data_IF_038796048579
#
_entry.id   IF_038796048579
#
_cell.length_a   1.000
_cell.length_b   1.000
_cell.length_c   1.000
_cell.angle_alpha   90.00
_cell.angle_beta   90.00
_cell.angle_gamma   90.00
#
_symmetry.space_group_name_H-M   'P 1'
#
loop_
_entity.id
_entity.type
_entity.pdbx_description
1 polymer ?
#
# COMPACT_ATOMS: atom_id res chain seq x y z
N UNK A 1 18.53 -1.75 -1.42
CA UNK A 1 19.99 -2.11 -1.52
C UNK A 1 20.37 -2.53 0.20
N UNK A 2 21.42 -2.88 0.23
CA UNK A 2 21.98 -3.64 1.47
C UNK A 2 22.08 -2.64 1.97
N UNK A 3 22.05 -1.53 2.53
CA UNK A 3 22.35 -0.56 3.42
C UNK A 3 20.87 0.51 3.47
N UNK A 4 19.50 -0.16 2.66
CA UNK A 4 18.65 0.80 2.67
C UNK A 4 18.86 1.82 1.77
N UNK A 5 17.65 2.29 1.69
CA UNK A 5 17.83 3.50 0.23
C UNK A 5 16.88 5.07 1.55
N UNK A 6 17.52 5.98 1.36
CA UNK A 6 17.49 7.31 1.75
C UNK A 6 16.37 8.16 1.52
N UNK A 7 15.96 7.47 -0.24
CA UNK A 7 14.52 7.98 -0.94
C UNK A 7 13.24 7.15 -0.66
N UNK A 8 12.25 8.22 -1.09
CA UNK A 8 10.69 7.24 -0.63
C UNK A 8 10.38 6.34 -2.35
N UNK A 9 9.83 5.71 -2.29
CA UNK A 9 9.21 5.05 -3.39
C UNK A 9 8.65 5.26 -4.08
N UNK A 10 8.80 5.32 -5.86
CA UNK A 10 7.91 5.35 -6.91
C UNK A 10 6.80 4.48 -6.81
N UNK A 11 5.74 5.64 -6.59
CA UNK A 11 4.34 5.02 -6.62
C UNK A 11 4.16 4.97 -8.25
N UNK A 12 3.52 3.24 -8.81
CA UNK A 12 3.29 2.65 -9.51
C UNK A 12 2.03 3.33 -10.02
N UNK A 13 1.05 2.94 -9.17
CA UNK A 13 -0.17 3.30 -8.82
C UNK A 13 -0.47 4.08 -9.28
N UNK A 14 -0.24 5.61 -8.26
CA UNK A 14 -0.65 6.73 -8.58
C UNK A 14 -0.15 7.45 -10.64
N UNK A 15 1.05 7.17 -10.05
CA UNK A 15 1.41 7.25 -11.65
C UNK A 15 0.49 7.02 -12.99
N UNK A 16 0.00 5.75 -12.56
CA UNK A 16 -0.64 4.98 -13.41
C UNK A 16 -2.19 6.17 -13.85
N UNK A 17 -3.17 6.14 -12.06
CA UNK A 17 -3.66 6.80 -12.53
C UNK A 17 -4.35 8.19 -12.63
N UNK A 18 -2.85 8.98 -13.19
CA UNK A 18 -2.79 10.35 -13.96
C UNK A 18 -2.80 10.02 -15.44
N UNK A 19 -2.65 8.76 -15.94
CA UNK A 19 -3.57 8.69 -17.26
C UNK A 19 -4.95 9.40 -17.40
N UNK A 20 -5.38 9.18 -16.53
CA UNK A 20 -7.23 9.57 -16.46
C UNK A 20 -8.20 8.40 -17.04
N UNK A 21 -7.45 7.53 -17.90
CA UNK A 21 -8.37 6.42 -18.52
C UNK A 21 -7.76 4.87 -18.11
N UNK A 22 -7.19 4.73 -17.31
CA UNK A 22 -6.68 3.28 -16.86
C UNK A 22 -7.63 2.84 -15.13
N UNK A 23 -7.98 1.61 -15.26
CA UNK A 23 -8.34 1.64 -14.21
C UNK A 23 -7.33 0.81 -13.21
N UNK A 24 -6.87 1.27 -11.85
CA UNK A 24 -5.79 0.86 -11.21
C UNK A 24 -6.31 0.70 -10.05
N UNK A 25 -6.29 -1.23 -9.47
CA UNK A 25 -6.19 -1.41 -8.94
C UNK A 25 -4.79 -2.25 -7.51
N UNK A 26 -4.80 -1.90 -6.19
CA UNK A 26 -3.51 -2.57 -5.05
C UNK A 26 -3.99 -3.34 -4.37
N UNK A 27 -4.06 -4.10 -4.69
CA UNK A 27 -4.56 -5.89 -3.92
C UNK A 27 -3.40 -6.54 -3.05
N UNK A 28 -3.67 -7.44 -1.95
CA UNK A 28 -3.56 -8.46 -1.42
C UNK A 28 -4.53 -9.38 -1.08
N UNK A 29 -4.16 -10.92 -1.55
CA UNK A 29 -5.48 -11.50 -1.85
C UNK A 29 -5.27 -11.98 0.00
N UNK A 30 -3.76 -12.40 0.54
CA UNK A 30 -4.24 -12.60 1.97
C UNK A 30 -4.36 -11.64 3.07
N UNK A 31 -4.32 -10.44 2.42
CA UNK A 31 -4.91 -9.17 3.48
C UNK A 31 -6.62 -9.18 3.39
N UNK A 32 -7.03 -9.25 1.95
CA UNK A 32 -8.59 -9.10 1.93
C UNK A 32 -8.80 -9.41 0.73
N UNK A 33 -9.54 -10.25 0.83
CA UNK A 33 -9.88 -11.69 -0.52
C UNK A 33 -11.07 -11.06 -1.10
N UNK A 34 -12.03 -10.69 -0.83
CA UNK A 34 -13.39 -10.19 -1.26
C UNK A 34 -12.82 -8.30 -1.99
N UNK A 35 -11.83 -7.77 -1.36
CA UNK A 35 -11.09 -6.62 -2.26
C UNK A 35 -10.55 -7.14 -3.52
N UNK A 36 -9.58 -8.06 -3.20
CA UNK A 36 -9.25 -8.72 -4.41
C UNK A 36 -9.85 -9.33 -5.78
N UNK A 37 -11.33 -10.02 -5.12
CA UNK A 37 -12.43 -10.32 -6.49
C UNK A 37 -12.83 -9.13 -6.96
N UNK A 38 -13.48 -8.31 -5.59
CA UNK A 38 -14.26 -7.47 -6.79
C UNK A 38 -12.78 -6.75 -7.21
N UNK A 39 -11.73 -5.90 -7.29
CA UNK A 39 -11.03 -5.42 -7.84
C UNK A 39 -10.66 -6.04 -9.18
N UNK A 40 -10.44 -7.78 -9.25
CA UNK A 40 -10.24 -8.29 -10.92
C UNK A 40 -12.13 -8.17 -11.51
N UNK A 41 -12.71 -8.26 -10.82
CA UNK A 41 -14.02 -8.22 -11.74
C UNK A 41 -14.11 -6.60 -12.17
N UNK A 42 -13.93 -5.96 -11.40
CA UNK A 42 -14.26 -4.29 -11.44
C UNK A 42 -12.84 -4.14 -13.36
N UNK A 43 -11.72 -4.62 -13.23
CA UNK A 43 -11.13 -4.78 -13.99
C UNK A 43 -11.53 -5.38 -15.09
N UNK A 44 -11.82 -6.58 -15.08
CA UNK A 44 -12.45 -7.47 -16.27
C UNK A 44 -13.53 -6.63 -17.22
N UNK A 45 -14.56 -5.90 -16.21
CA UNK A 45 -15.43 -5.32 -16.89
C UNK A 45 -15.16 -3.57 -17.61
N UNK A 46 -13.95 -3.28 -17.31
CA UNK A 46 -13.52 -1.59 -17.53
C UNK A 46 -12.96 -2.08 -19.19
N UNK A 47 -13.83 -1.27 -20.21
CA UNK A 47 -13.79 -1.55 -21.31
C UNK A 47 -12.15 -0.41 -21.82
N UNK A 48 -11.30 -0.71 -21.12
CA UNK A 48 -9.85 0.56 -21.27
C UNK A 48 -8.98 -0.60 -20.78
N UNK A 49 -8.04 -0.10 -20.84
CA UNK A 49 -6.18 -0.67 -19.94
C UNK A 49 -6.41 -1.07 -18.52
N UNK A 50 -6.19 -2.10 -18.12
CA UNK A 50 -6.50 -2.01 -16.80
C UNK A 50 -5.15 -2.72 -15.69
N UNK A 51 -4.89 -2.33 -15.17
CA UNK A 51 -3.77 -2.61 -14.06
C UNK A 51 -3.86 -2.76 -12.86
N UNK A 52 -3.18 -4.12 -12.57
CA UNK A 52 -3.37 -4.89 -10.64
C UNK A 52 -2.08 -4.85 -10.55
N UNK A 53 -1.91 -3.96 -9.43
CA UNK A 53 -0.28 -4.02 -8.51
C UNK A 53 -0.94 -4.97 -7.29
N UNK A 54 -0.44 -6.20 -7.34
CA UNK A 54 -0.38 -7.36 -6.09
C UNK A 54 0.64 -7.64 -5.52
N UNK A 55 0.36 -7.46 -4.11
CA UNK A 55 1.72 -7.81 -3.02
C UNK A 55 2.15 -9.35 -3.48
N UNK A 56 2.79 -10.33 -3.58
CA UNK A 56 3.14 -11.43 -3.62
C UNK A 56 4.20 -11.08 -2.56
N UNK A 57 4.13 -12.58 -1.64
CA UNK A 57 5.26 -12.71 -0.62
C UNK A 57 6.40 -14.06 -1.63
N UNK A 58 7.60 -13.53 -1.16
CA UNK A 58 8.72 -14.11 -1.02
C UNK A 58 9.58 -14.51 -0.32
N UNK A 59 9.79 -15.87 -0.73
CA UNK A 59 10.66 -17.00 0.36
C UNK A 59 12.30 -16.05 0.85
N UNK A 60 12.80 -14.73 -0.49
CA UNK A 60 13.67 -14.21 -0.13
C UNK A 60 13.87 -13.14 0.98
N UNK A 61 12.11 -12.78 1.72
CA UNK A 61 11.70 -11.64 2.16
C UNK A 61 12.54 -12.43 3.81
N UNK A 62 12.61 -14.08 3.66
CA UNK A 62 13.22 -14.83 4.83
C UNK A 62 12.21 -14.59 6.35
N UNK A 63 10.73 -14.68 6.09
CA UNK A 63 9.86 -15.41 7.27
C UNK A 63 9.30 -16.65 6.37
N UNK A 64 8.41 -17.38 7.50
CA UNK A 64 7.65 -18.76 7.32
C UNK A 64 7.06 -18.21 6.58
N UNK A 65 6.77 -18.86 4.78
CA UNK A 65 5.52 -18.61 4.08
C UNK A 65 4.43 -19.53 4.56
N UNK A 66 4.13 -19.99 5.98
CA UNK A 66 3.26 -20.77 6.12
C UNK A 66 2.31 -18.96 6.68
N UNK A 67 2.89 -18.27 7.20
CA UNK A 67 2.53 -16.98 8.02
C UNK A 67 2.31 -16.21 6.98
N UNK A 68 2.22 -16.19 5.63
CA UNK A 68 2.07 -15.10 4.14
C UNK A 68 1.13 -14.41 4.42
N UNK A 69 0.20 -15.08 4.80
CA UNK A 69 -1.71 -14.33 5.26
C UNK A 69 -1.45 -12.89 6.16
N UNK A 70 -0.73 -13.55 7.17
CA UNK A 70 -0.52 -12.65 8.31
C UNK A 70 0.21 -11.92 8.16
N UNK A 71 1.17 -12.21 7.63
CA UNK A 71 2.27 -10.86 7.33
C UNK A 71 1.79 -9.70 6.09
N UNK A 72 0.69 -10.60 4.92
CA UNK A 72 0.11 -9.24 3.98
C UNK A 72 -0.98 -8.70 5.09
N UNK A 73 -1.81 -9.26 6.19
CA UNK A 73 -2.68 -8.19 7.02
C UNK A 73 -1.59 -7.37 7.49
N UNK A 74 -0.46 -7.87 8.23
CA UNK A 74 -0.08 -6.89 8.87
C UNK A 74 0.82 -5.78 8.14
N UNK A 75 0.85 -5.92 6.66
CA UNK A 75 1.68 -4.88 5.88
C UNK A 75 0.59 -3.90 5.37
N UNK A 76 -0.76 -4.42 5.41
CA UNK A 76 -1.48 -3.50 5.20
C UNK A 76 -2.12 -2.85 6.10
N UNK A 77 -2.00 -3.29 7.54
CA UNK A 77 -2.51 -2.53 8.42
C UNK A 77 -1.69 -1.32 8.83
N UNK A 78 -0.31 -1.61 8.44
CA UNK A 78 0.73 -0.92 8.74
C UNK A 78 0.65 0.10 7.57
N UNK A 79 -0.03 0.51 6.88
CA UNK A 79 0.51 1.09 4.96
C UNK A 79 1.54 0.83 4.80
N UNK A 80 1.85 -0.18 4.52
CA UNK A 80 3.27 -0.56 3.72
C UNK A 80 2.94 -1.09 2.54
N UNK A 81 1.20 -1.18 2.14
CA UNK A 81 1.04 -1.91 1.19
C UNK A 81 -0.46 -1.71 1.04
N UNK A 82 -0.70 -0.11 0.96
CA UNK A 82 -2.06 0.27 0.68
C UNK A 82 -3.43 -0.85 -0.18
N UNK A 83 -4.67 -0.93 -0.03
CA UNK A 83 -5.53 -1.47 -1.11
C UNK A 83 -6.53 -0.07 -1.12
N UNK A 84 -6.47 -0.07 -2.62
CA UNK A 84 -7.23 0.85 -2.98
C UNK A 84 -8.14 0.35 -4.36
N UNK A 85 -8.81 0.81 -5.44
CA UNK A 85 -9.10 0.90 -6.56
C UNK A 85 -9.43 1.89 -7.53
N UNK A 86 -8.94 2.47 -8.59
CA UNK A 86 -9.45 3.78 -8.76
C UNK A 86 -9.70 2.96 -10.52
N UNK A 87 -11.51 3.13 -10.40
CA UNK A 87 -12.20 3.44 -11.82
C UNK A 87 -12.50 4.81 -11.84
N UNK A 88 -12.43 5.14 -13.55
CA UNK A 88 -12.34 6.36 -14.31
C UNK A 88 -14.02 6.38 -14.51
N UNK A 89 -14.72 5.72 -14.79
CA UNK A 89 -16.28 5.48 -14.76
C UNK A 89 -16.95 5.96 -13.19
N UNK A 90 -16.48 5.78 -12.25
CA UNK A 90 -17.41 6.41 -11.36
C UNK A 90 -17.44 7.83 -11.16
N UNK A 91 -16.56 8.50 -12.24
CA UNK A 91 -16.89 9.31 -12.28
C UNK A 91 -18.05 10.72 -13.12
N UNK A 92 -18.16 9.71 -14.27
CA UNK A 92 -19.55 9.52 -14.76
C UNK A 92 -20.92 9.52 -14.08
N UNK A 93 -20.93 9.36 -12.67
CA UNK A 93 -21.75 8.61 -11.83
C UNK A 93 -21.40 9.78 -10.33
N UNK A 94 -20.23 10.80 -10.95
CA UNK A 94 -20.45 11.87 -9.99
C UNK A 94 -20.11 11.58 -8.68
N UNK A 95 -18.78 10.41 -8.35
CA UNK A 95 -18.07 9.60 -7.57
C UNK A 95 -16.63 10.11 -7.67
N UNK A 96 -16.13 9.93 -6.66
CA UNK A 96 -14.93 10.30 -7.20
C UNK A 96 -14.24 8.96 -7.56
N UNK A 97 -13.31 8.78 -8.67
CA UNK A 97 -12.76 7.54 -9.09
C UNK A 97 -11.83 6.65 -7.81
N UNK A 98 -11.18 7.69 -7.09
CA UNK A 98 -10.50 6.14 -6.24
C UNK A 98 -11.66 5.70 -5.09
N UNK A 99 -11.78 4.45 -4.89
CA UNK A 99 -12.08 3.65 -3.75
C UNK A 99 -10.83 3.65 -2.52
N UNK A 100 -10.61 4.22 -1.58
CA UNK A 100 -9.26 3.81 -0.22
C UNK A 100 -10.19 2.62 -0.15
N UNK A 101 -9.50 1.47 0.13
CA UNK A 101 -10.20 0.45 0.82
C UNK A 101 -9.31 -0.22 2.30
N UNK A 102 -8.02 0.40 2.35
CA UNK A 102 -7.52 0.02 3.68
C UNK A 102 -7.96 1.48 4.87
N UNK A 103 -7.85 0.84 5.91
CA UNK A 103 -8.16 1.81 6.78
C UNK A 103 -6.34 2.65 7.26
N UNK A 104 -6.49 3.94 7.95
CA UNK A 104 -5.03 4.65 8.84
C UNK A 104 -4.11 3.62 8.84
N UNK A 105 -2.78 3.53 8.53
CA UNK A 105 -1.44 3.09 9.54
C UNK A 105 -2.09 2.95 10.52
N UNK A 106 -1.41 1.52 11.64
CA UNK A 106 -0.80 1.56 12.70
C UNK A 106 0.32 1.76 12.83
N UNK A 107 0.74 2.18 13.80
CA UNK A 107 1.91 2.33 14.68
C UNK A 107 3.09 1.33 14.79
N UNK A 108 2.68 0.09 14.31
CA UNK A 108 3.30 -1.41 14.12
C UNK A 108 3.87 -1.36 12.76
N UNK A 109 4.66 -0.60 12.30
CA UNK A 109 5.45 -0.57 10.84
C UNK A 109 6.28 -1.53 11.05
N UNK A 110 7.66 -1.16 12.51
CA UNK A 110 8.67 -1.69 12.86
C UNK A 110 8.80 -3.03 13.14
N UNK A 111 7.47 -3.38 13.92
CA UNK A 111 7.47 -4.69 14.13
C UNK A 111 7.21 -5.67 12.87
N UNK A 112 6.19 -5.47 12.34
CA UNK A 112 6.10 -5.94 11.52
C UNK A 112 6.92 -6.30 9.91
N UNK A 113 8.13 -5.02 10.24
CA UNK A 113 9.47 -5.23 9.15
C UNK A 113 10.26 -6.31 9.83
N UNK A 114 10.42 -6.53 11.06
CA UNK A 114 11.36 -6.99 11.65
C UNK A 114 10.98 -8.62 11.69
N UNK A 115 9.94 -9.07 11.09
CA UNK A 115 9.49 -10.08 10.96
C UNK A 115 9.84 -10.84 9.48
N UNK A 116 10.93 -10.30 9.08
CA UNK A 116 11.37 -10.62 7.94
C UNK A 116 13.10 -10.22 8.07
N UNK A 117 13.65 -11.23 7.39
CA UNK A 117 14.97 -11.40 7.62
C UNK A 117 16.17 -10.22 6.85
N UNK A 118 15.31 -9.79 5.69
CA UNK A 118 16.11 -8.77 5.22
C UNK A 118 15.73 -7.08 5.82
N UNK A 119 15.49 -7.08 7.06
CA UNK A 119 14.74 -5.99 7.84
C UNK A 119 15.81 -6.34 9.08
N UNK A 120 15.78 -7.03 9.71
CA UNK A 120 16.73 -8.27 10.60
C UNK A 120 18.12 -7.67 10.38
N UNK A 121 18.74 -8.47 9.34
CA UNK A 121 19.51 -8.19 8.78
C UNK A 121 19.93 -6.44 8.71
N UNK A 122 19.66 -5.63 8.40
CA UNK A 122 19.50 -4.21 8.41
C UNK A 122 19.58 -3.68 10.12
N UNK A 123 19.16 -4.10 10.52
CA UNK A 123 18.95 -3.66 12.32
C UNK A 123 20.10 -4.21 12.72
N UNK A 124 20.45 -5.79 12.47
CA UNK A 124 21.81 -6.08 13.53
C UNK A 124 23.11 -5.65 12.68
N UNK A 125 23.32 -4.92 12.01
CA UNK A 125 24.01 -4.60 11.16
C UNK A 125 24.43 -2.85 11.18
N UNK A 126 23.26 -2.24 11.29
CA UNK A 126 23.39 -0.52 11.46
C UNK A 126 22.33 -0.43 12.22
N UNK A 127 22.23 -0.58 13.39
CA UNK A 127 20.79 -0.16 13.92
C UNK A 127 20.34 0.86 14.47
N UNK A 128 21.35 1.94 14.32
CA UNK A 128 21.12 3.31 14.40
C UNK A 128 20.73 3.92 13.04
N UNK A 129 21.09 3.87 12.20
CA UNK A 129 20.46 3.78 10.64
C UNK A 129 18.74 3.09 10.27
N UNK A 130 18.98 1.95 11.06
CA UNK A 130 17.71 1.03 10.73
C UNK A 130 16.38 2.05 11.60
N UNK A 131 16.83 2.38 12.70
CA UNK A 131 16.01 3.32 13.48
C UNK A 131 15.14 4.51 12.94
N UNK A 132 16.25 5.24 12.18
CA UNK A 132 16.19 6.38 11.41
C UNK A 132 15.19 5.96 10.11
N UNK A 133 15.76 5.06 9.41
CA UNK A 133 14.81 4.51 8.02
C UNK A 133 13.54 4.03 8.22
N UNK A 134 13.10 3.68 9.97
CA UNK A 134 11.89 3.33 10.09
C UNK A 134 10.98 4.09 10.47
N UNK A 135 11.44 5.27 11.06
CA UNK A 135 10.98 6.83 11.42
C UNK A 135 10.44 7.39 10.24
N UNK A 136 11.41 7.56 9.06
CA UNK A 136 11.09 7.90 7.85
C UNK A 136 10.00 7.25 7.01
N UNK A 137 10.44 6.18 6.69
CA UNK A 137 9.62 4.80 6.07
C UNK A 137 7.46 5.41 7.06
N UNK A 138 7.71 5.30 8.07
CA UNK A 138 6.28 5.57 8.74
C UNK A 138 6.05 6.86 8.24
N UNK A 139 6.84 7.72 8.63
CA UNK A 139 6.05 9.19 8.16
C UNK A 139 5.99 9.49 6.39
N UNK A 140 6.78 8.69 5.66
CA UNK A 140 5.98 8.66 4.24
C UNK A 140 4.95 7.70 4.02
N UNK A 141 4.85 6.84 4.51
CA UNK A 141 3.52 5.38 4.60
C UNK A 141 2.47 6.53 4.92
N UNK A 142 2.49 7.81 6.06
CA UNK A 142 1.31 8.59 6.56
C UNK A 142 1.15 9.51 5.73
N UNK A 143 2.13 10.20 4.92
CA UNK A 143 1.50 10.92 3.77
C UNK A 143 1.34 10.37 2.54
N UNK A 144 1.41 9.00 2.16
CA UNK A 144 0.77 8.28 1.24
C UNK A 144 -0.34 8.14 1.15
N UNK A 145 -0.63 7.48 2.84
CA UNK A 145 -2.18 7.08 2.62
C UNK A 145 -3.36 8.67 2.89
N UNK A 146 -2.64 9.94 3.72
CA UNK A 146 -2.97 10.79 3.21
C UNK A 146 -3.58 11.28 1.98
N UNK A 147 -2.77 11.42 1.17
CA UNK A 147 -2.76 11.86 -0.45
C UNK A 147 -3.96 10.47 -0.96
N UNK A 148 -3.82 9.60 -0.75
CA UNK A 148 -5.00 8.81 -1.60
C UNK A 148 -5.96 9.15 -0.68
N UNK A 149 -6.06 9.32 0.75
CA UNK A 149 -7.47 9.47 1.30
C UNK A 149 -8.26 10.76 0.94
N UNK A 150 -7.18 12.09 0.67
CA UNK A 150 -7.59 13.40 -0.01
C UNK A 150 -8.68 12.76 -1.42
N UNK A 151 -7.54 11.67 -2.08
CA UNK A 151 -8.07 11.13 -3.81
C UNK A 151 -9.46 11.11 -3.42
N UNK A 152 -9.57 10.05 -2.44
CA UNK A 152 -11.16 9.12 -2.37
C UNK A 152 -12.14 9.95 -1.13
N UNK A 153 -11.77 11.29 -1.17
CA UNK A 153 -12.69 11.70 -0.12
C UNK A 153 -13.09 11.68 1.18
N UNK A 154 -11.80 10.73 1.82
CA UNK A 154 -11.85 10.60 3.09
C UNK A 154 -11.49 11.20 4.32
N UNK A 155 -10.38 12.18 3.54
CA UNK A 155 -10.02 13.33 4.36
C UNK A 155 -10.79 14.01 5.75
N UNK A 156 -10.32 13.65 6.86
CA UNK A 156 -10.83 14.47 7.43
C UNK A 156 -11.20 16.16 7.38
N UNK A 157 -11.74 16.45 7.35
CA UNK A 157 -12.02 17.78 7.45
C UNK A 157 -11.40 18.08 8.45
N UNK A 158 -10.21 18.94 8.29
CA UNK A 158 -9.62 19.96 9.26
C UNK A 158 -10.46 20.94 10.28
N UNK A 159 -11.00 20.57 11.64
CA UNK A 159 -12.03 21.72 12.02
C UNK A 159 -11.04 22.85 12.16
N UNK A 160 -11.29 23.69 11.16
CA UNK A 160 -10.91 25.45 11.30
C UNK A 160 -11.53 25.65 12.51
N UNK A 161 -10.95 25.83 13.56
CA UNK A 161 -11.39 26.89 14.87
C UNK A 161 -10.77 28.23 14.56
#
# INVERSE_FOLDING_TARGET
GEHGKRKARKDLGVSMMMYGHVYVAQISLGAQLNQTVKAIQEAEAYPGPSLIIAYSPCEEHGYDLALSHDQMRQLTATGFWPLYRFDPRRADEGKLPLALDSRPPSDALAETLMQEQRFRRLNAQQPEVAEQLWKDAAADLQKRYDFLAQLAGKAEKSVSE
#
